data_IF_576002567150
#
_entry.id   IF_576002567150
#
_cell.length_a   1.000
_cell.length_b   1.000
_cell.length_c   1.000
_cell.angle_alpha   90.00
_cell.angle_beta   90.00
_cell.angle_gamma   90.00
#
_symmetry.space_group_name_H-M   'P 1'
#
loop_
_entity.id
_entity.type
_entity.pdbx_description
1 polymer ?
#
# COMPACT_ATOMS: atom_id res chain seq x y z
N UNK A 1 7.25 2.49 20.55
CA UNK A 1 7.91 2.29 19.67
C UNK A 1 7.90 0.59 18.68
N UNK A 2 6.89 0.09 19.10
CA UNK A 2 6.62 -1.32 18.78
C UNK A 2 5.69 -1.21 17.16
N UNK A 3 4.96 -0.16 16.96
CA UNK A 3 4.15 -0.18 15.80
C UNK A 3 4.92 -0.04 14.54
N UNK A 4 6.26 0.65 14.54
CA UNK A 4 7.28 0.84 13.42
C UNK A 4 7.72 -0.68 12.66
N UNK A 5 8.26 -1.05 14.14
CA UNK A 5 9.23 -2.32 13.55
C UNK A 5 8.51 -3.38 13.04
N UNK A 6 7.27 -3.89 13.39
CA UNK A 6 6.22 -4.38 12.82
C UNK A 6 5.73 -4.21 11.42
N UNK A 7 5.37 -2.90 11.48
CA UNK A 7 5.26 -2.46 9.75
C UNK A 7 6.31 -2.99 8.49
N UNK A 8 7.67 -2.67 9.14
CA UNK A 8 8.40 -2.72 8.31
C UNK A 8 8.93 -4.01 8.34
N UNK A 9 8.81 -5.03 9.39
CA UNK A 9 8.83 -6.45 9.05
C UNK A 9 8.10 -7.41 8.28
N UNK A 10 6.84 -6.74 8.47
CA UNK A 10 5.46 -7.61 7.16
C UNK A 10 5.98 -6.86 6.05
N UNK A 11 6.20 -5.55 5.77
CA UNK A 11 6.69 -4.78 4.34
C UNK A 11 7.71 -5.77 3.98
N UNK A 12 8.65 -6.34 4.47
CA UNK A 12 9.90 -7.34 4.04
C UNK A 12 9.00 -8.49 3.92
N UNK A 13 8.43 -9.22 4.26
CA UNK A 13 7.75 -10.50 4.40
C UNK A 13 6.53 -10.43 2.95
N UNK A 14 5.65 -9.30 2.70
CA UNK A 14 5.36 -9.02 1.88
C UNK A 14 6.02 -9.15 0.44
N UNK A 15 7.02 -8.67 -0.03
CA UNK A 15 8.03 -8.51 -0.89
C UNK A 15 8.70 -9.30 -1.05
N UNK A 16 8.70 -10.14 -0.02
CA UNK A 16 9.36 -12.05 -0.41
C UNK A 16 8.47 -12.71 -0.80
N UNK A 17 6.97 -12.36 -0.53
CA UNK A 17 6.25 -13.40 -0.94
C UNK A 17 5.25 -13.05 -1.89
N UNK A 18 5.72 -11.55 -2.74
CA UNK A 18 5.10 -11.24 -3.57
C UNK A 18 5.70 -11.98 -5.00
N UNK A 19 7.88 -11.83 -4.46
CA UNK A 19 8.59 -12.72 -5.47
C UNK A 19 8.53 -13.70 -5.64
N UNK A 20 8.25 -14.54 -4.73
CA UNK A 20 7.67 -15.64 -5.16
C UNK A 20 6.30 -16.13 -5.69
N UNK A 21 5.21 -15.30 -5.33
CA UNK A 21 4.01 -15.83 -6.23
C UNK A 21 4.39 -15.75 -7.54
N UNK A 22 5.47 -14.77 -7.92
CA UNK A 22 5.76 -14.06 -9.12
C UNK A 22 6.74 -15.56 -10.01
N UNK A 23 7.45 -15.91 -9.18
CA UNK A 23 8.27 -16.92 -9.49
C UNK A 23 7.68 -18.24 -9.76
N UNK A 24 6.51 -18.72 -8.73
CA UNK A 24 5.67 -19.71 -9.07
C UNK A 24 4.28 -19.03 -10.48
N UNK A 25 4.07 -18.68 -10.48
CA UNK A 25 3.24 -17.69 -11.50
C UNK A 25 3.97 -18.21 -12.84
N UNK A 26 5.31 -18.16 -13.30
CA UNK A 26 6.15 -18.17 -14.01
C UNK A 26 6.28 -19.44 -14.91
N UNK A 27 6.30 -20.84 -13.48
CA UNK A 27 6.15 -22.36 -13.03
C UNK A 27 4.98 -22.91 -13.50
N UNK A 28 4.01 -21.94 -12.90
CA UNK A 28 2.58 -22.40 -14.13
C UNK A 28 2.02 -22.14 -15.39
N UNK A 29 2.76 -21.18 -15.72
CA UNK A 29 2.34 -20.86 -17.24
C UNK A 29 3.21 -21.43 -17.96
N UNK A 30 4.60 -22.02 -17.54
CA UNK A 30 5.44 -23.26 -17.79
C UNK A 30 4.69 -24.46 -17.87
N UNK A 31 3.66 -24.72 -17.60
CA UNK A 31 2.73 -25.87 -17.51
C UNK A 31 2.92 -26.37 -15.90
N UNK A 32 4.00 -26.24 -15.33
CA UNK A 32 4.67 -27.25 -13.66
C UNK A 32 3.49 -27.06 -13.26
N UNK A 33 2.28 -28.21 -13.38
CA UNK A 33 1.22 -27.90 -12.29
C UNK A 33 1.83 -28.47 -10.64
N UNK A 34 2.73 -28.86 -10.31
CA UNK A 34 3.13 -29.59 -8.85
C UNK A 34 3.26 -28.05 -8.01
N UNK A 35 2.90 -27.07 -9.08
CA UNK A 35 3.68 -25.43 -7.87
C UNK A 35 2.36 -25.32 -7.09
N UNK A 36 0.79 -25.10 -7.68
CA UNK A 36 -0.11 -24.92 -7.56
C UNK A 36 -0.56 -24.55 -5.90
N UNK A 37 -0.35 -25.60 -5.22
CA UNK A 37 -0.03 -25.74 -3.95
C UNK A 37 0.52 -24.96 -2.78
N UNK A 38 1.78 -24.99 -3.60
CA UNK A 38 2.84 -23.83 -2.81
C UNK A 38 1.99 -22.01 -3.60
N UNK A 39 1.51 -22.05 -4.90
CA UNK A 39 1.41 -20.97 -5.48
C UNK A 39 0.14 -20.32 -4.61
N UNK A 40 -1.14 -21.10 -4.15
CA UNK A 40 -2.38 -20.87 -2.85
C UNK A 40 -2.23 -20.96 -1.80
N UNK A 41 -1.17 -21.21 -1.43
CA UNK A 41 -0.37 -20.63 0.35
C UNK A 41 0.35 -19.63 0.01
N UNK A 42 0.82 -19.33 -0.79
CA UNK A 42 1.46 -17.96 -0.88
C UNK A 42 0.48 -16.85 -1.44
N UNK A 43 -0.38 -16.98 -2.25
CA UNK A 43 -1.88 -16.31 -1.84
C UNK A 43 -2.28 -16.25 -1.02
N UNK A 44 -2.50 -17.05 -0.16
CA UNK A 44 -3.33 -16.52 1.00
C UNK A 44 -2.61 -16.51 2.41
N UNK A 45 -1.56 -16.31 1.90
CA UNK A 45 0.09 -15.58 2.89
C UNK A 45 -0.25 -14.05 2.73
N UNK A 46 -0.05 -13.63 1.45
CA UNK A 46 0.07 -12.53 1.22
C UNK A 46 -1.98 -11.62 1.25
N UNK A 47 -2.76 -12.97 1.17
CA UNK A 47 -4.09 -11.81 1.37
C UNK A 47 -4.05 -11.73 3.32
N UNK A 48 -3.45 -12.19 4.19
CA UNK A 48 -3.49 -12.09 5.31
C UNK A 48 -2.44 -11.00 5.72
N UNK A 49 -1.60 -10.69 5.11
CA UNK A 49 -0.40 -9.53 5.72
C UNK A 49 -0.90 -8.37 4.80
N UNK A 50 -1.83 -8.29 3.73
CA UNK A 50 -1.81 -7.12 3.37
C UNK A 50 -2.48 -6.07 3.32
N UNK A 51 -3.30 -6.35 4.11
CA UNK A 51 -4.55 -5.31 5.03
C UNK A 51 -3.67 -4.51 6.37
N UNK A 52 -2.74 -5.41 6.67
CA UNK A 52 -1.63 -4.96 7.78
C UNK A 52 -0.65 -3.85 7.54
N UNK A 53 -0.06 -4.15 6.01
CA UNK A 53 0.70 -3.12 5.57
C UNK A 53 0.02 -2.07 4.87
N UNK A 54 -1.68 -2.40 4.70
CA UNK A 54 -2.10 -0.93 4.04
C UNK A 54 -3.28 -1.04 4.49
N UNK A 55 -3.48 -0.57 5.69
CA UNK A 55 -4.87 -0.30 6.83
C UNK A 55 -5.80 0.90 6.06
N UNK A 56 -5.11 1.08 4.78
CA UNK A 56 -5.88 2.09 3.66
C UNK A 56 -7.08 1.51 2.73
N UNK A 57 -6.51 0.20 2.57
CA UNK A 57 -7.56 -0.45 1.72
C UNK A 57 -8.83 -0.86 2.28
N UNK A 58 -9.16 -0.73 3.64
CA UNK A 58 -10.48 -0.69 4.40
C UNK A 58 -11.27 1.12 4.34
N UNK A 59 -10.41 1.94 3.25
CA UNK A 59 -10.85 3.12 3.34
C UNK A 59 -10.52 4.04 4.40
N UNK A 60 -9.26 3.58 5.37
CA UNK A 60 -9.06 4.55 6.28
C UNK A 60 -8.47 5.98 5.44
N UNK A 61 -8.39 7.24 5.58
CA UNK A 61 -7.92 8.40 5.30
C UNK A 61 -6.57 8.98 5.89
N UNK A 62 -6.02 8.90 4.71
CA UNK A 62 -4.48 9.50 5.12
C UNK A 62 -4.58 11.07 5.33
N UNK A 63 -3.53 11.02 6.17
CA UNK A 63 -3.24 12.41 6.98
C UNK A 63 -2.21 13.05 5.94
N UNK A 64 -2.31 14.46 6.01
CA UNK A 64 -1.68 14.96 5.26
C UNK A 64 0.49 14.87 5.12
N UNK A 65 0.84 14.38 6.55
CA UNK A 65 1.93 13.62 6.23
C UNK A 65 2.76 11.86 5.97
N UNK A 66 1.27 11.19 5.89
CA UNK A 66 1.38 9.93 5.20
C UNK A 66 0.94 9.94 3.91
N UNK A 67 0.54 11.02 3.11
CA UNK A 67 0.39 11.53 1.47
C UNK A 67 1.42 11.50 1.36
N UNK A 68 1.78 12.77 1.57
CA UNK A 68 3.33 13.12 1.62
C UNK A 68 4.10 12.35 1.33
N UNK A 69 4.72 11.63 2.24
CA UNK A 69 5.42 10.65 2.16
C UNK A 69 5.64 9.87 1.35
N UNK A 70 4.24 9.42 1.00
CA UNK A 70 3.73 8.48 -0.18
C UNK A 70 4.42 8.97 -1.44
N UNK A 71 3.59 10.00 -2.01
CA UNK A 71 4.14 10.91 -3.35
C UNK A 71 5.63 11.23 -2.72
N UNK A 72 6.23 11.32 -2.06
CA UNK A 72 7.63 11.56 -1.89
C UNK A 72 8.08 12.85 -2.06
N UNK A 73 6.84 14.00 -1.79
CA UNK A 73 6.97 15.27 -1.17
C UNK A 73 6.74 15.63 0.29
N UNK A 74 7.39 17.46 0.24
CA UNK A 74 7.33 17.66 1.59
C UNK A 74 5.15 17.64 1.69
N UNK A 75 5.06 17.91 2.91
CA UNK A 75 3.65 18.32 3.30
C UNK A 75 3.15 19.41 3.12
N UNK A 76 4.42 20.42 3.03
CA UNK A 76 4.37 22.19 2.22
C UNK A 76 3.77 21.89 1.06
N UNK A 77 4.37 20.95 0.57
CA UNK A 77 4.12 21.20 -1.03
C UNK A 77 2.75 20.51 -1.28
N UNK A 78 2.56 19.11 -0.65
CA UNK A 78 1.12 18.81 -1.05
C UNK A 78 0.12 19.75 -0.30
N UNK A 79 0.00 20.41 0.67
CA UNK A 79 -0.41 21.54 0.79
C UNK A 79 -1.07 22.51 -0.13
N UNK A 80 0.18 23.15 -0.74
CA UNK A 80 0.35 24.30 -1.91
C UNK A 80 -0.12 23.62 -3.53
N UNK A 81 -0.60 22.31 -3.34
CA UNK A 81 -0.88 21.75 -4.74
C UNK A 81 -2.40 21.67 -4.37
N UNK A 82 -3.09 21.14 -3.17
CA UNK A 82 -4.43 21.17 -2.61
C UNK A 82 -4.88 22.44 -3.25
N UNK A 83 -4.32 23.86 -2.86
CA UNK A 83 -4.32 24.96 -3.06
C UNK A 83 -4.60 25.33 -4.29
N UNK A 84 -4.31 25.38 -5.27
CA UNK A 84 -3.84 24.98 -6.85
C UNK A 84 -5.07 24.04 -7.08
N UNK A 85 -5.67 23.17 -6.56
CA UNK A 85 -6.49 22.41 -6.80
C UNK A 85 -6.24 20.90 -7.86
N UNK A 86 -4.90 20.86 -7.84
CA UNK A 86 -4.15 19.99 -8.30
C UNK A 86 -4.41 18.45 -7.59
N UNK A 87 -4.93 18.34 -6.32
CA UNK A 87 -5.39 17.33 -5.45
C UNK A 87 -6.18 17.59 -4.37
N UNK A 88 -6.78 16.94 -4.05
CA UNK A 88 -8.20 17.11 -3.84
C UNK A 88 -8.37 16.40 -2.25
N UNK A 89 -8.84 16.70 -0.95
CA UNK A 89 -8.61 15.68 -0.22
C UNK A 89 -10.28 15.43 -0.13
N UNK A 90 -10.31 13.80 0.41
CA UNK A 90 -11.19 13.54 0.72
C UNK A 90 -12.06 13.49 1.48
N UNK A 91 -11.81 14.77 2.73
CA UNK A 91 -12.50 15.02 3.51
C UNK A 91 -11.66 16.55 4.50
N UNK A 92 -12.44 17.33 4.09
CA UNK A 92 -11.81 18.58 5.18
C UNK A 92 -13.08 18.86 6.17
N UNK A 93 -12.59 19.21 7.17
CA UNK A 93 -13.58 19.87 8.47
C UNK A 93 -12.79 20.75 9.48
N UNK A 94 -12.95 22.03 9.11
CA UNK A 94 -12.29 23.19 9.45
C UNK A 94 -10.76 22.89 8.79
N UNK A 95 -9.12 22.50 9.65
CA UNK A 95 -8.12 22.34 10.13
C UNK A 95 -7.59 20.74 9.68
N UNK A 96 -9.01 19.77 9.73
CA UNK A 96 -8.20 18.35 9.54
C UNK A 96 -8.79 18.32 8.15
N UNK A 97 -7.35 17.63 7.93
CA UNK A 97 -7.28 17.46 6.36
C UNK A 97 -7.10 15.94 5.96
N UNK A 98 -7.98 15.22 5.34
CA UNK A 98 -8.23 13.82 5.07
C UNK A 98 -7.95 13.47 4.08
N UNK A 99 -7.09 12.41 3.17
CA UNK A 99 -6.58 11.79 1.83
C UNK A 99 -6.91 10.58 1.15
N UNK A 100 -7.32 10.24 0.07
CA UNK A 100 -7.64 8.97 -0.14
C UNK A 100 -5.81 8.67 -0.87
N UNK A 101 -5.67 7.18 -0.23
CA UNK A 101 -4.35 6.58 -0.87
C UNK A 101 -4.18 6.10 -2.71
N UNK A 102 -5.53 6.50 -2.86
CA UNK A 102 -6.04 6.48 -4.18
C UNK A 102 -6.12 7.51 -5.36
N UNK A 103 -5.30 8.39 -4.60
CA UNK A 103 -4.91 10.28 -5.50
C UNK A 103 -3.47 9.73 -6.27
N UNK A 104 -4.05 10.02 -7.31
CA UNK A 104 -2.65 9.82 -8.54
C UNK A 104 -2.56 11.21 -9.05
N UNK A 105 -1.36 11.68 -9.08
CA UNK A 105 -1.29 12.87 -9.73
C UNK A 105 -1.82 13.33 -11.34
N UNK A 106 -2.48 14.44 -11.16
CA UNK A 106 -2.81 14.33 -13.00
C UNK A 106 -1.61 15.21 -13.41
#
# INVERSE_FOLDING_TARGET
MLEIAVSTGLTRAAQRLSARMDELGKRLDAGDTTVWTEYSTTAAALATIAPQIRPEARGALLTTGQLAERLAISPKTLLKRKARGEIRPALQRGRLIRWRGDERMA
#
